data_IF_072847964388
#
_entry.id   IF_072847964388
#
_cell.length_a   1.000
_cell.length_b   1.000
_cell.length_c   1.000
_cell.angle_alpha   90.00
_cell.angle_beta   90.00
_cell.angle_gamma   90.00
#
_symmetry.space_group_name_H-M   'P 1'
#
loop_
_entity.id
_entity.type
_entity.pdbx_description
1 polymer ?
#
# COMPACT_ATOMS: atom_id res chain seq x y z
N UNK A 1 0.01 -26.99 57.35
CA UNK A 1 -0.56 -28.49 57.97
C UNK A 1 -1.79 -27.97 58.96
N UNK A 2 -2.79 -27.83 59.75
CA UNK A 2 -3.78 -27.45 60.61
C UNK A 2 -4.03 -26.02 59.99
N UNK A 3 -5.33 -25.51 60.26
CA UNK A 3 -6.55 -26.08 60.15
C UNK A 3 -7.60 -24.89 60.71
N UNK A 4 -8.65 -24.49 59.22
CA UNK A 4 -9.58 -23.58 59.71
C UNK A 4 -10.36 -23.93 60.50
N UNK A 5 -11.66 -23.25 61.06
CA UNK A 5 -12.64 -23.06 60.97
C UNK A 5 -13.50 -22.02 60.72
N UNK A 6 -14.33 -22.16 59.81
CA UNK A 6 -15.72 -21.08 59.10
C UNK A 6 -16.62 -21.22 59.96
N UNK A 7 -17.33 -20.00 60.29
CA UNK A 7 -18.74 -19.57 60.77
C UNK A 7 -19.10 -18.09 60.63
N UNK A 8 -20.12 -17.50 59.78
CA UNK A 8 -21.58 -17.27 59.69
C UNK A 8 -21.87 -16.15 60.58
N UNK A 9 -22.61 -15.01 60.63
CA UNK A 9 -24.22 -15.55 59.88
C UNK A 9 -24.75 -13.53 59.52
N UNK A 10 -25.09 -13.39 58.59
CA UNK A 10 -26.50 -11.99 58.48
C UNK A 10 -25.97 -10.89 59.17
N UNK A 11 -26.05 -9.92 58.09
CA UNK A 11 -27.40 -8.68 57.40
C UNK A 11 -27.88 -7.73 58.61
N UNK A 12 -27.77 -6.90 57.41
CA UNK A 12 -28.49 -5.88 57.85
C UNK A 12 -28.38 -4.83 56.56
N UNK A 13 -29.72 -4.58 56.08
CA UNK A 13 -30.14 -3.84 55.22
C UNK A 13 -30.11 -2.55 55.40
N UNK A 14 -29.45 -1.17 55.51
CA UNK A 14 -29.98 0.21 55.20
C UNK A 14 -28.98 1.40 54.44
N UNK A 15 -29.69 2.22 53.67
CA UNK A 15 -29.26 3.30 53.79
C UNK A 15 -28.59 3.26 52.02
N UNK A 16 -29.40 3.10 51.19
CA UNK A 16 -29.11 3.97 49.34
C UNK A 16 -29.22 5.37 49.39
N UNK A 17 -28.25 6.23 49.66
CA UNK A 17 -28.30 7.84 49.40
C UNK A 17 -28.02 8.40 48.32
N UNK A 18 -28.90 8.31 47.38
CA UNK A 18 -28.77 8.47 45.99
C UNK A 18 -27.53 10.06 46.13
N UNK A 19 -26.34 9.85 45.71
CA UNK A 19 -25.60 11.09 45.33
C UNK A 19 -25.82 11.40 43.80
N UNK A 20 -26.30 12.53 43.43
CA UNK A 20 -26.17 12.94 42.00
C UNK A 20 -24.46 12.81 41.32
N UNK A 21 -24.41 12.31 40.51
CA UNK A 21 -22.77 12.59 39.93
C UNK A 21 -22.85 13.43 39.08
N UNK A 22 -22.07 14.64 39.57
CA UNK A 22 -21.60 15.90 38.37
C UNK A 22 -21.59 15.40 37.08
N UNK A 23 -22.37 16.13 36.61
CA UNK A 23 -22.40 15.73 34.82
C UNK A 23 -21.04 16.51 34.25
N UNK A 24 -20.34 15.27 34.03
CA UNK A 24 -18.59 15.51 33.33
C UNK A 24 -18.82 15.27 31.82
N UNK A 25 -19.12 16.75 31.38
CA UNK A 25 -19.10 17.35 30.24
C UNK A 25 -17.76 16.93 29.69
N UNK A 26 -17.57 15.30 28.92
CA UNK A 26 -16.54 14.99 27.95
C UNK A 26 -16.06 16.62 27.03
N UNK A 27 -14.93 17.34 27.02
CA UNK A 27 -14.52 18.25 26.12
C UNK A 27 -14.58 17.64 24.31
N UNK A 28 -15.59 18.01 23.96
CA UNK A 28 -15.74 18.02 22.50
C UNK A 28 -14.82 18.12 21.81
N UNK A 29 -14.12 17.27 21.37
CA UNK A 29 -12.75 17.02 21.07
C UNK A 29 -13.25 17.25 19.46
N UNK A 30 -13.38 17.75 18.56
CA UNK A 30 -13.79 18.02 17.22
C UNK A 30 -12.52 18.16 16.46
N UNK A 31 -11.43 16.73 16.38
CA UNK A 31 -10.95 16.48 15.69
C UNK A 31 -10.88 17.28 14.41
N UNK A 32 -11.07 18.08 13.50
CA UNK A 32 -11.22 18.47 12.39
C UNK A 32 -10.13 17.25 11.49
N UNK A 33 -10.60 16.17 11.34
CA UNK A 33 -9.80 15.12 10.81
C UNK A 33 -9.55 16.31 9.29
N UNK A 34 -8.42 16.18 9.03
CA UNK A 34 -8.12 16.91 7.74
C UNK A 34 -8.68 16.16 6.19
N UNK A 35 -9.47 16.73 5.30
CA UNK A 35 -10.04 16.27 4.59
C UNK A 35 -8.70 15.21 3.62
N UNK A 36 -9.11 13.87 3.15
CA UNK A 36 -8.33 13.16 2.25
C UNK A 36 -8.03 13.54 1.67
N UNK A 37 -6.76 13.60 1.52
CA UNK A 37 -5.98 14.43 0.34
C UNK A 37 -6.04 13.84 -1.31
N UNK A 38 -6.59 14.96 -1.97
CA UNK A 38 -7.38 14.04 -3.43
C UNK A 38 -5.55 13.43 -3.81
N UNK A 39 -5.84 12.34 -4.42
CA UNK A 39 -4.75 11.97 -5.21
C UNK A 39 -4.57 12.29 -6.54
N UNK A 40 -3.46 13.30 -6.83
CA UNK A 40 -3.40 14.26 -8.44
C UNK A 40 -3.62 13.17 -9.62
N UNK A 41 -3.16 11.85 -9.79
CA UNK A 41 -3.55 10.79 -10.36
C UNK A 41 -4.81 9.70 -10.14
N UNK A 42 -5.73 10.23 -9.52
CA UNK A 42 -6.65 9.02 -8.92
C UNK A 42 -7.65 9.05 -10.59
N UNK A 43 -8.03 7.58 -11.09
CA UNK A 43 -8.82 8.19 -12.29
C UNK A 43 -8.73 8.38 -13.70
N UNK A 44 -7.37 8.82 -13.58
CA UNK A 44 -6.35 9.31 -15.00
C UNK A 44 -6.17 7.94 -15.63
N UNK A 45 -6.77 8.15 -16.89
CA UNK A 45 -6.88 6.94 -17.95
C UNK A 45 -5.38 6.60 -18.26
N UNK A 46 -4.58 5.84 -18.96
CA UNK A 46 -3.34 5.71 -19.37
C UNK A 46 -2.56 6.75 -20.57
N UNK A 47 -3.89 6.86 -21.63
CA UNK A 47 -3.89 8.09 -22.12
C UNK A 47 -2.94 9.71 -21.98
N UNK A 48 -4.18 9.52 -20.82
CA UNK A 48 -3.85 11.02 -20.23
C UNK A 48 -2.76 11.36 -19.65
N UNK A 49 -2.28 10.20 -18.96
CA UNK A 49 -1.27 10.52 -18.33
C UNK A 49 0.06 10.54 -19.29
N UNK A 50 -0.18 9.64 -20.62
CA UNK A 50 0.91 9.84 -21.43
C UNK A 50 1.10 11.03 -22.13
N UNK A 51 -0.73 11.83 -22.23
CA UNK A 51 -0.06 12.93 -22.92
C UNK A 51 0.61 14.04 -21.97
N UNK A 52 0.02 14.06 -20.55
CA UNK A 52 1.14 14.66 -19.54
C UNK A 52 2.29 14.86 -19.49
N UNK A 53 2.83 13.44 -19.85
CA UNK A 53 4.23 13.41 -20.03
C UNK A 53 4.74 13.73 -21.23
N UNK A 54 3.87 13.11 -22.14
CA UNK A 54 4.69 13.82 -23.73
C UNK A 54 4.77 15.37 -23.56
N UNK A 55 3.87 16.29 -22.84
CA UNK A 55 3.83 17.91 -22.68
C UNK A 55 4.83 18.17 -21.59
N UNK A 56 5.16 17.54 -20.91
CA UNK A 56 6.44 17.40 -19.82
C UNK A 56 5.96 17.98 -18.61
N UNK A 57 4.59 17.86 -18.37
CA UNK A 57 3.84 18.23 -17.04
C UNK A 57 3.77 17.31 -16.08
N UNK A 58 4.36 15.95 -16.64
CA UNK A 58 4.38 14.99 -15.70
C UNK A 58 5.36 14.14 -16.70
N UNK A 59 6.56 13.45 -15.33
CA UNK A 59 7.01 12.20 -15.51
C UNK A 59 7.29 11.06 -14.98
N UNK A 60 7.71 9.64 -16.24
CA UNK A 60 7.37 8.60 -15.07
C UNK A 60 8.05 8.20 -13.56
N UNK A 61 9.61 9.22 -12.90
CA UNK A 61 9.42 9.33 -12.20
C UNK A 61 8.84 9.62 -11.07
N UNK A 62 8.25 10.87 -11.47
CA UNK A 62 7.22 11.99 -10.35
C UNK A 62 5.98 10.56 -10.40
N UNK A 63 5.16 10.33 -11.36
CA UNK A 63 4.19 9.22 -11.82
C UNK A 63 4.41 7.91 -10.66
N UNK A 64 5.63 7.43 -10.87
CA UNK A 64 6.09 6.35 -10.14
C UNK A 64 6.12 6.82 -8.34
N UNK A 65 7.03 7.54 -7.78
CA UNK A 65 6.86 8.12 -6.91
C UNK A 65 5.59 8.55 -6.33
N UNK A 66 4.56 8.86 -6.86
CA UNK A 66 3.09 9.31 -6.28
C UNK A 66 2.64 8.17 -6.16
N UNK A 67 2.83 6.92 -6.86
CA UNK A 67 2.50 5.65 -6.08
C UNK A 67 2.79 5.06 -5.62
N UNK A 68 4.13 5.00 -5.61
CA UNK A 68 4.70 4.43 -3.76
C UNK A 68 4.69 5.02 -2.69
N UNK A 69 4.55 6.46 -2.45
CA UNK A 69 3.98 7.38 -1.41
C UNK A 69 2.64 7.60 -1.32
N UNK A 70 1.72 6.92 -2.40
CA UNK A 70 0.56 6.10 -1.75
C UNK A 70 0.10 4.93 -0.85
N UNK A 71 0.86 4.30 -1.87
CA UNK A 71 1.51 2.59 -1.20
C UNK A 71 1.55 2.69 0.11
N UNK A 72 2.63 3.08 0.56
CA UNK A 72 2.95 3.83 2.18
C UNK A 72 2.12 4.38 2.63
N UNK A 73 1.28 5.35 2.40
CA UNK A 73 0.10 5.90 3.18
C UNK A 73 -0.99 5.03 3.23
N UNK A 74 -1.34 4.03 2.29
CA UNK A 74 -2.85 3.29 2.37
C UNK A 74 -2.27 1.84 2.84
N UNK A 75 -1.34 1.24 2.10
CA UNK A 75 -1.06 -0.28 2.20
C UNK A 75 -0.59 -0.32 3.57
N UNK A 76 0.72 0.11 4.44
CA UNK A 76 1.11 0.02 4.99
C UNK A 76 1.11 0.70 6.28
N UNK A 77 0.79 1.78 6.75
CA UNK A 77 0.55 2.82 7.33
C UNK A 77 -1.01 3.46 8.05
N UNK A 78 -1.88 3.43 7.26
CA UNK A 78 -3.44 3.84 6.96
C UNK A 78 -4.01 2.92 7.42
N UNK A 79 -5.27 2.52 6.28
CA UNK A 79 -6.32 1.70 6.25
C UNK A 79 -5.45 -0.12 6.60
N UNK A 80 -4.23 0.03 6.15
CA UNK A 80 -3.61 -1.34 5.96
C UNK A 80 -3.80 -2.15 5.04
N UNK A 81 -3.97 -1.88 3.46
CA UNK A 81 -5.08 -3.07 2.70
C UNK A 81 -4.20 -3.89 2.47
N UNK A 82 -2.87 -3.76 2.59
CA UNK A 82 -1.90 -5.14 2.34
C UNK A 82 -2.22 -5.79 1.38
N UNK A 83 -2.41 -5.32 -0.23
CA UNK A 83 -2.53 -5.04 -1.16
C UNK A 83 -1.66 -5.33 -2.12
N UNK A 84 -0.18 -4.81 -1.43
CA UNK A 84 1.06 -4.96 -2.10
C UNK A 84 1.93 -6.03 -1.26
N UNK A 85 2.32 -7.37 -1.63
CA UNK A 85 3.48 -8.78 -0.83
C UNK A 85 4.49 -8.09 -0.91
N UNK A 86 5.16 -7.68 -2.09
CA UNK A 86 5.98 -7.14 -2.27
C UNK A 86 6.62 -5.83 -3.36
N UNK A 87 7.84 -4.54 -2.69
CA UNK A 87 7.82 -3.95 -3.85
C UNK A 87 9.51 -4.33 -4.68
N UNK A 88 9.18 -3.42 -5.81
CA UNK A 88 10.31 -3.31 -6.66
C UNK A 88 11.14 -2.67 -6.24
N UNK A 89 12.08 -2.72 -5.75
CA UNK A 89 13.58 -1.81 -5.21
C UNK A 89 14.37 -1.05 -6.44
N UNK A 90 13.95 -1.66 -7.77
CA UNK A 90 14.16 -0.64 -8.89
C UNK A 90 13.51 -0.09 -9.64
N UNK A 91 12.31 0.29 -8.85
CA UNK A 91 11.07 0.81 -9.82
C UNK A 91 11.35 1.96 -10.05
N UNK A 92 12.03 3.14 -9.40
CA UNK A 92 11.95 4.26 -9.15
C UNK A 92 13.28 4.66 -10.45
N UNK A 93 14.43 3.74 -9.94
CA UNK A 93 15.54 3.70 -10.86
C UNK A 93 15.12 3.25 -12.43
N UNK A 94 14.37 2.00 -13.13
CA UNK A 94 13.84 2.05 -14.08
C UNK A 94 12.55 2.86 -14.69
N UNK A 95 12.26 3.86 -13.62
CA UNK A 95 11.48 4.95 -14.42
C UNK A 95 12.14 6.24 -15.08
N UNK A 96 13.01 6.40 -13.97
CA UNK A 96 14.11 7.73 -14.31
C UNK A 96 14.81 7.10 -15.51
N UNK A 97 15.36 6.08 -16.29
CA UNK A 97 15.99 5.12 -17.22
C UNK A 97 14.60 5.31 -18.35
N UNK A 98 13.63 5.26 -18.26
CA UNK A 98 12.31 5.56 -19.38
C UNK A 98 12.17 6.97 -19.41
N UNK A 99 12.30 8.05 -18.44
CA UNK A 99 12.63 9.54 -18.75
C UNK A 99 13.88 9.64 -19.32
N UNK A 100 14.90 9.57 -19.18
CA UNK A 100 15.64 9.56 -20.12
C UNK A 100 15.65 9.19 -21.54
N UNK A 101 15.18 7.61 -21.94
CA UNK A 101 14.64 7.56 -23.21
C UNK A 101 13.73 8.31 -23.59
N UNK A 102 12.76 8.82 -23.14
CA UNK A 102 12.03 10.10 -23.73
C UNK A 102 12.53 11.38 -23.60
N UNK A 103 13.40 11.61 -23.35
CA UNK A 103 14.46 13.04 -23.45
C UNK A 103 14.96 13.07 -24.60
N UNK A 104 15.51 11.38 -24.79
CA UNK A 104 16.13 11.48 -26.33
C UNK A 104 15.16 10.99 -27.54
N UNK A 105 13.87 11.34 -27.42
CA UNK A 105 12.94 11.23 -28.26
C UNK A 105 13.44 9.62 -28.51
N UNK A 106 13.34 8.27 -27.48
CA UNK A 106 13.16 7.12 -27.88
C UNK A 106 12.07 6.57 -26.74
N UNK A 107 10.96 6.72 -26.98
CA UNK A 107 9.69 5.94 -26.59
C UNK A 107 9.37 4.50 -27.18
N UNK A 108 9.40 3.53 -26.40
CA UNK A 108 8.35 2.23 -26.26
C UNK A 108 7.79 1.87 -26.92
N UNK A 109 6.72 3.22 -26.62
CA UNK A 109 4.90 2.66 -26.88
C UNK A 109 3.99 2.91 -26.32
N UNK A 110 3.37 3.21 -26.00
CA UNK A 110 2.12 3.46 -24.92
C UNK A 110 2.02 3.11 -23.51
N UNK A 111 2.66 2.25 -23.28
CA UNK A 111 2.80 2.11 -21.56
C UNK A 111 4.45 2.38 -21.49
N UNK A 112 4.79 3.41 -22.09
CA UNK A 112 6.36 3.97 -22.14
C UNK A 112 6.30 5.03 -20.48
N UNK A 113 6.93 4.00 -19.59
CA UNK A 113 7.29 5.05 -18.49
C UNK A 113 5.31 5.25 -17.80
N UNK A 114 4.62 3.80 -18.15
CA UNK A 114 3.61 3.85 -17.27
C UNK A 114 3.82 2.69 -16.10
N UNK A 115 3.69 2.89 -14.51
CA UNK A 115 3.44 2.33 -13.58
C UNK A 115 2.35 0.89 -13.33
N UNK A 116 3.11 0.04 -13.34
CA UNK A 116 1.83 -0.93 -12.78
C UNK A 116 2.34 -2.81 -11.88
N UNK A 117 1.61 -3.01 -11.51
CA UNK A 117 1.33 -3.63 -10.30
C UNK A 117 1.23 -5.73 -11.11
N UNK A 118 1.96 -6.60 -10.48
CA UNK A 118 2.09 -7.93 -11.24
C UNK A 118 1.91 -8.57 -9.73
N UNK A 119 0.54 -9.33 -10.09
CA UNK A 119 0.04 -10.42 -9.36
C UNK A 119 1.18 -11.87 -8.20
N UNK A 120 1.35 -12.17 -7.27
CA UNK A 120 2.35 -13.01 -6.59
C UNK A 120 2.13 -14.14 -7.00
N UNK A 121 1.69 -14.13 -8.39
CA UNK A 121 2.10 -15.89 -9.16
C UNK A 121 2.67 -15.75 -10.42
N UNK A 122 3.55 -14.37 -10.94
CA UNK A 122 4.09 -14.35 -12.30
C UNK A 122 5.36 -13.65 -12.21
N UNK A 123 6.19 -14.39 -12.66
CA UNK A 123 7.92 -14.10 -12.31
C UNK A 123 7.93 -12.99 -13.10
N UNK A 124 9.18 -12.47 -12.41
CA UNK A 124 9.50 -10.74 -12.26
C UNK A 124 10.46 -10.81 -11.54
N UNK A 125 11.59 -10.54 -12.45
CA UNK A 125 12.75 -10.01 -11.38
C UNK A 125 13.46 -8.45 -10.78
N UNK A 126 13.96 -8.48 -10.08
CA UNK A 126 14.47 -8.95 -9.28
C UNK A 126 13.60 -9.13 -7.79
N UNK A 127 12.58 -9.20 -7.81
CA UNK A 127 11.14 -9.25 -7.29
C UNK A 127 10.91 -11.23 -6.76
N UNK A 128 10.21 -11.61 -5.18
CA UNK A 128 10.20 -13.00 -5.47
C UNK A 128 8.81 -13.18 -5.91
N UNK A 129 8.42 -14.09 -6.11
CA UNK A 129 7.32 -15.16 -6.95
C UNK A 129 7.32 -16.25 -5.37
N UNK A 130 6.24 -15.61 -4.60
CA UNK A 130 6.01 -16.76 -3.52
C UNK A 130 4.51 -16.98 -3.40
N UNK A 131 3.63 -17.07 -4.49
CA UNK A 131 2.25 -17.59 -4.89
C UNK A 131 1.72 -17.08 -3.45
N UNK A 132 1.84 -16.10 -2.18
CA UNK A 132 1.36 -16.10 -1.52
C UNK A 132 1.85 -16.65 0.00
N UNK A 133 2.55 -17.93 -0.49
CA UNK A 133 3.36 -18.83 0.39
C UNK A 133 4.57 -18.56 0.64
N UNK A 134 4.95 -18.73 2.54
CA UNK A 134 6.09 -18.67 2.91
C UNK A 134 6.97 -19.43 2.66
N UNK A 135 6.98 -20.73 1.84
CA UNK A 135 7.77 -21.71 1.02
C UNK A 135 8.45 -21.34 0.24
N UNK A 136 8.15 -19.94 -0.77
CA UNK A 136 8.37 -19.50 -1.33
C UNK A 136 9.02 -17.63 -1.37
N UNK A 137 9.04 -17.34 -0.24
CA UNK A 137 8.71 -16.09 0.07
C UNK A 137 10.04 -15.42 -0.21
N UNK A 138 11.44 -16.50 -0.24
CA UNK A 138 13.08 -15.88 -0.70
C UNK A 138 12.82 -16.45 -2.54
N UNK A 139 11.86 -17.10 -3.25
CA UNK A 139 12.17 -18.03 -4.01
C UNK A 139 12.05 -16.78 -5.53
N UNK A 140 13.52 -16.59 -5.97
CA UNK A 140 13.58 -15.52 -6.93
C UNK A 140 13.67 -16.14 -8.34
N UNK A 141 12.52 -15.88 -9.02
CA UNK A 141 12.88 -16.27 -10.33
C UNK A 141 13.94 -16.37 -11.26
N UNK A 142 14.50 -17.26 -12.08
CA UNK A 142 15.75 -16.87 -12.88
C UNK A 142 15.63 -16.24 -14.26
N UNK A 143 14.35 -15.86 -14.68
CA UNK A 143 13.66 -14.85 -15.75
C UNK A 143 12.28 -14.27 -15.64
N UNK A 144 12.09 -13.21 -16.18
CA UNK A 144 11.09 -13.08 -16.32
C UNK A 144 9.79 -13.75 -16.89
N UNK A 145 8.79 -13.83 -15.99
CA UNK A 145 7.83 -14.62 -17.53
C UNK A 145 7.32 -14.00 -18.60
N UNK A 146 6.72 -14.42 -19.80
CA UNK A 146 6.93 -14.16 -20.83
C UNK A 146 6.10 -12.58 -20.93
N UNK A 147 4.75 -12.34 -20.62
CA UNK A 147 4.10 -11.16 -19.94
C UNK A 147 4.76 -9.94 -19.72
N UNK A 148 5.88 -10.26 -18.84
CA UNK A 148 6.49 -9.06 -18.05
C UNK A 148 7.74 -8.53 -18.82
N UNK A 149 8.30 -9.50 -19.71
CA UNK A 149 8.95 -9.22 -20.76
C UNK A 149 8.12 -8.18 -21.59
N UNK A 150 7.14 -8.73 -22.35
CA UNK A 150 6.46 -7.66 -23.11
C UNK A 150 6.10 -6.38 -22.48
N UNK A 151 5.92 -6.54 -21.21
CA UNK A 151 5.54 -5.09 -20.87
C UNK A 151 7.06 -4.19 -20.47
N UNK A 152 7.58 -4.70 -19.82
CA UNK A 152 9.55 -3.86 -20.23
C UNK A 152 9.60 -3.72 -21.84
N UNK A 153 9.56 -4.48 -22.71
CA UNK A 153 10.00 -3.52 -23.90
C UNK A 153 8.90 -2.75 -24.18
N UNK A 154 7.90 -3.31 -23.93
CA UNK A 154 6.67 -1.53 -23.81
C UNK A 154 7.07 -0.52 -23.21
N UNK A 155 7.80 -0.68 -22.36
CA UNK A 155 8.49 0.58 -21.56
C UNK A 155 7.66 0.78 -19.67
N UNK A 156 7.15 -0.48 -19.52
CA UNK A 156 6.13 -0.23 -18.23
C UNK A 156 7.07 -0.20 -16.88
N UNK A 157 7.05 0.32 -16.01
CA UNK A 157 7.42 0.56 -15.03
C UNK A 157 6.55 -0.82 -13.85
N UNK A 158 7.63 -1.52 -13.31
CA UNK A 158 6.61 -2.53 -12.42
C UNK A 158 7.50 -2.16 -10.83
N UNK A 159 5.88 -1.90 -10.52
CA UNK A 159 6.19 -1.14 -9.23
C UNK A 159 6.28 -2.62 -7.94
N UNK A 160 5.84 -3.83 -7.87
CA UNK A 160 5.77 -4.77 -7.20
C UNK A 160 4.58 -5.91 -6.93
N UNK A 161 5.05 -6.50 -6.07
CA UNK A 161 3.88 -7.74 -6.48
C UNK A 161 2.33 -7.53 -5.38
N UNK A 162 1.74 -7.34 -6.09
CA UNK A 162 0.37 -7.86 -5.65
C UNK A 162 -0.38 -8.89 -4.36
N UNK A 163 -0.73 -8.83 -3.75
CA UNK A 163 -1.23 -10.05 -2.52
C UNK A 163 -1.82 -11.31 -3.64
N UNK A 164 -2.45 -12.20 -2.86
CA UNK A 164 -3.52 -13.52 -3.87
C UNK A 164 -3.71 -13.88 -2.28
N UNK A 165 -4.86 -14.57 -2.56
CA UNK A 165 -5.24 -16.00 -1.83
C UNK A 165 -4.33 -17.35 -1.93
N UNK A 166 -3.68 -18.15 -1.41
CA UNK A 166 -2.90 -18.55 -1.64
C UNK A 166 -3.57 -19.89 -1.82
#
# INVERSE_FOLDING_TARGET
MRLLPALVLCGALAGYRHAALPDTTLPDTTATSPAPATFAHAEADIATLQAQMARGTLDSAGLTAAYLQRIDALDRRGPALHALIERNPQALDEARQLDAERRAGHLRGPLHGIPLVLKDNIDARPIANSAGSLALAEFHPPHDAFLVQRLRQAGAVILGKSNLSE
#
